data_IF_460999011138
#
_entry.id   IF_460999011138
#
_cell.length_a   1.000
_cell.length_b   1.000
_cell.length_c   1.000
_cell.angle_alpha   90.00
_cell.angle_beta   90.00
_cell.angle_gamma   90.00
#
_symmetry.space_group_name_H-M   'P 1'
#
loop_
_entity.id
_entity.type
_entity.pdbx_description
1 polymer ?
#
# COMPACT_ATOMS: atom_id res chain seq x y z
N UNK A 1 22.16 3.13 -4.62
CA UNK A 1 21.09 3.58 -4.25
C UNK A 1 20.85 4.35 -5.11
N UNK A 2 19.96 4.39 -6.24
CA UNK A 2 19.28 5.68 -7.19
C UNK A 2 18.70 6.52 -6.32
N UNK A 3 19.44 7.83 -6.86
CA UNK A 3 19.35 9.31 -6.07
C UNK A 3 18.22 9.93 -6.76
N UNK A 4 17.06 9.10 -6.36
CA UNK A 4 15.52 9.68 -6.03
C UNK A 4 15.50 10.77 -5.12
N UNK A 5 15.11 12.42 -5.51
CA UNK A 5 14.86 13.63 -4.85
C UNK A 5 14.21 13.43 -3.73
N UNK A 6 13.70 13.90 -2.84
CA UNK A 6 12.52 14.33 -1.44
C UNK A 6 11.28 14.01 -2.11
N UNK A 7 11.12 15.11 -3.27
CA UNK A 7 9.69 14.93 -3.97
C UNK A 7 9.29 13.79 -4.67
N UNK A 8 9.81 13.11 -5.28
CA UNK A 8 10.13 11.80 -6.10
C UNK A 8 9.74 10.90 -5.28
N UNK A 9 10.51 10.74 -4.01
CA UNK A 9 10.42 9.98 -3.01
C UNK A 9 8.48 10.32 -2.47
N UNK A 10 8.48 10.94 -2.04
CA UNK A 10 6.91 11.66 -1.71
C UNK A 10 5.47 11.04 -2.90
N UNK A 11 6.14 11.68 -4.29
CA UNK A 11 4.87 11.62 -5.04
C UNK A 11 4.85 9.70 -4.96
N UNK A 12 6.05 8.90 -5.10
CA UNK A 12 6.38 7.26 -5.40
C UNK A 12 5.53 6.79 -3.52
N UNK A 13 6.27 7.20 -2.49
CA UNK A 13 5.00 6.94 -1.24
C UNK A 13 3.84 7.81 -1.46
N UNK A 14 2.95 8.24 -1.94
CA UNK A 14 1.88 8.67 -2.08
C UNK A 14 1.41 7.66 -3.40
N UNK A 15 1.93 7.50 -4.36
CA UNK A 15 1.27 6.60 -5.56
C UNK A 15 1.00 4.74 -5.00
N UNK A 16 1.87 4.59 -4.69
CA UNK A 16 1.81 3.29 -4.15
C UNK A 16 0.96 2.90 -2.65
N UNK A 17 0.85 3.88 -1.36
CA UNK A 17 -0.05 3.30 -0.40
C UNK A 17 -1.24 3.89 -0.98
N UNK A 18 -1.94 4.45 -2.32
CA UNK A 18 -3.30 3.96 -2.66
C UNK A 18 -3.33 3.07 -3.29
N UNK A 19 -2.44 2.32 -4.18
CA UNK A 19 -2.29 0.74 -4.50
C UNK A 19 -2.40 0.17 -3.63
N UNK A 20 -1.85 0.24 -2.22
CA UNK A 20 -1.92 -0.91 -1.24
C UNK A 20 -3.27 -0.37 -0.50
N UNK A 21 -4.36 0.83 -0.60
CA UNK A 21 -5.40 0.23 -0.18
C UNK A 21 -6.22 0.03 -0.91
N UNK A 22 -6.57 0.21 -2.53
CA UNK A 22 -7.19 -0.42 -3.68
C UNK A 22 -6.80 -2.15 -3.24
N UNK A 23 -5.56 -2.22 -3.09
CA UNK A 23 -5.40 -3.55 -4.05
C UNK A 23 -5.94 -4.78 -2.22
N UNK A 24 -6.16 -3.74 -0.91
CA UNK A 24 -7.00 -4.58 0.56
C UNK A 24 -8.20 -4.39 0.26
N UNK A 25 -8.66 -3.25 -0.55
CA UNK A 25 -10.62 -3.25 -0.34
C UNK A 25 -10.67 -4.50 -1.59
N UNK A 26 -9.96 -4.90 -2.21
CA UNK A 26 -9.91 -5.69 -3.55
C UNK A 26 -9.97 -7.16 -3.38
N UNK A 27 -9.70 -7.81 -2.28
CA UNK A 27 -9.39 -8.68 -1.27
C UNK A 27 -10.80 -8.85 -0.55
N UNK A 28 -10.82 -7.57 0.29
CA UNK A 28 -12.01 -7.56 1.16
C UNK A 28 -13.68 -7.52 0.40
N UNK A 29 -13.64 -7.17 -0.90
CA UNK A 29 -14.62 -7.30 -1.61
C UNK A 29 -14.97 -8.80 -2.46
N UNK A 30 -14.08 -9.92 -2.19
CA UNK A 30 -13.78 -10.96 -2.80
C UNK A 30 -14.13 -11.98 -1.12
N UNK A 31 -14.66 -12.05 -0.42
CA UNK A 31 -14.81 -12.99 0.55
C UNK A 31 -14.60 -14.35 0.10
N UNK A 32 -14.14 -15.29 0.59
CA UNK A 32 -13.72 -16.54 0.20
C UNK A 32 -14.72 -17.25 1.03
N UNK A 33 -15.63 -18.09 0.80
CA UNK A 33 -16.58 -18.51 1.65
C UNK A 33 -15.91 -20.04 2.89
N UNK A 34 -16.23 -19.97 3.73
CA UNK A 34 -16.02 -21.25 4.38
C UNK A 34 -16.32 -22.55 4.49
N UNK A 35 -16.16 -23.45 3.48
CA UNK A 35 -17.22 -24.89 3.46
C UNK A 35 -16.67 -25.74 4.24
N UNK A 36 -15.62 -25.69 5.71
CA UNK A 36 -15.55 -26.58 6.68
C UNK A 36 -17.03 -26.96 7.56
N UNK A 37 -17.88 -26.26 7.39
CA UNK A 37 -18.93 -26.61 8.25
C UNK A 37 -20.28 -26.99 7.50
N UNK A 38 -19.79 -27.38 5.76
CA UNK A 38 -20.83 -27.59 5.05
C UNK A 38 -20.78 -29.43 5.00
N UNK A 39 -22.00 -30.27 5.25
CA UNK A 39 -22.09 -31.40 4.60
C UNK A 39 -21.64 -31.82 3.45
N UNK A 40 -21.91 -31.23 2.44
CA UNK A 40 -21.31 -31.64 1.06
C UNK A 40 -21.83 -30.31 -0.04
N UNK A 41 -21.51 -30.28 -1.20
CA UNK A 41 -21.62 -29.20 -1.72
C UNK A 41 -21.43 -29.87 -3.32
N UNK A 42 -22.15 -29.31 -4.68
CA UNK A 42 -21.96 -30.14 -5.69
C UNK A 42 -20.39 -29.69 -6.17
N UNK A 43 -20.27 -30.59 -7.25
CA UNK A 43 -18.79 -30.74 -8.31
C UNK A 43 -18.95 -29.24 -8.95
N UNK A 44 -19.70 -28.63 -8.95
CA UNK A 44 -19.82 -27.64 -9.88
C UNK A 44 -19.57 -25.76 -8.77
N UNK A 45 -20.02 -26.10 -7.62
CA UNK A 45 -20.11 -25.36 -6.83
C UNK A 45 -18.58 -25.31 -5.87
N UNK A 46 -17.92 -26.52 -6.01
CA UNK A 46 -16.30 -27.15 -5.66
C UNK A 46 -15.41 -26.22 -6.91
N UNK A 47 -15.88 -26.59 -7.89
CA UNK A 47 -14.86 -26.04 -9.07
C UNK A 47 -14.85 -24.25 -9.18
N UNK A 48 -15.87 -23.68 -9.01
CA UNK A 48 -15.76 -22.46 -8.38
C UNK A 48 -15.31 -21.78 -7.54
N UNK A 49 -15.35 -22.65 -6.44
CA UNK A 49 -14.75 -22.31 -5.02
C UNK A 49 -12.98 -22.50 -5.33
N UNK A 50 -12.59 -23.32 -6.03
CA UNK A 50 -11.08 -23.15 -6.60
C UNK A 50 -10.99 -22.44 -7.23
N UNK A 51 -11.74 -21.90 -8.31
CA UNK A 51 -11.56 -20.57 -8.66
C UNK A 51 -11.51 -19.59 -8.41
N UNK A 52 -12.46 -19.42 -7.59
CA UNK A 52 -12.66 -17.91 -6.01
C UNK A 52 -11.22 -17.97 -5.41
N UNK A 53 -10.78 -19.08 -4.95
CA UNK A 53 -10.14 -19.28 -3.96
C UNK A 53 -7.99 -18.91 -4.89
N UNK A 54 -7.92 -19.40 -5.98
CA UNK A 54 -7.13 -19.15 -6.74
C UNK A 54 -6.56 -17.34 -7.17
N UNK A 55 -7.94 -16.78 -7.30
CA UNK A 55 -8.25 -15.44 -7.53
C UNK A 55 -7.67 -14.29 -6.64
N UNK A 56 -8.18 -14.80 -5.20
CA UNK A 56 -8.16 -14.16 -4.28
C UNK A 56 -6.40 -14.55 -3.76
N UNK A 57 -6.09 -15.53 -4.13
CA UNK A 57 -4.21 -15.74 -3.98
C UNK A 57 -3.92 -15.14 -4.58
N UNK A 58 -3.67 -14.56 -5.85
CA UNK A 58 -3.31 -13.76 -6.81
C UNK A 58 -3.49 -12.00 -6.32
N UNK A 59 -4.78 -11.61 -5.78
CA UNK A 59 -4.91 -10.68 -4.96
C UNK A 59 -4.22 -10.44 -3.79
N UNK A 60 -4.25 -11.42 -3.14
CA UNK A 60 -3.07 -11.34 -1.64
C UNK A 60 -1.61 -11.04 -2.02
N UNK A 61 -0.87 -12.14 -2.95
CA UNK A 61 0.23 -11.47 -3.65
C UNK A 61 0.36 -10.39 -4.14
N UNK A 62 -0.40 -9.70 -4.93
CA UNK A 62 -0.49 -8.61 -5.69
C UNK A 62 -0.32 -7.41 -4.13
N UNK A 63 -0.98 -7.65 -3.09
CA UNK A 63 -1.17 -6.67 -1.72
C UNK A 63 0.58 -6.72 -1.21
N UNK A 64 0.60 -8.34 -0.82
CA UNK A 64 2.38 -8.68 -0.42
C UNK A 64 3.37 -7.74 -0.92
N UNK A 65 3.19 -7.75 -2.45
CA UNK A 65 4.09 -7.39 -3.50
C UNK A 65 3.90 -5.38 -3.35
N UNK A 66 2.98 -4.32 -3.06
CA UNK A 66 2.55 -3.62 -3.25
C UNK A 66 3.26 -3.01 -2.04
N UNK A 67 2.63 -3.57 -1.01
CA UNK A 67 3.39 -3.09 0.47
C UNK A 67 4.61 -3.08 0.85
N UNK A 68 5.30 -4.18 -0.05
CA UNK A 68 6.70 -4.38 0.19
C UNK A 68 7.23 -3.08 -0.45
N UNK A 69 6.61 -2.81 -1.69
CA UNK A 69 7.43 -1.58 -2.27
C UNK A 69 7.17 -0.46 -1.49
N UNK A 70 5.79 -0.19 -1.20
CA UNK A 70 6.09 1.20 -0.01
C UNK A 70 6.98 0.84 1.22
N UNK A 71 6.64 0.26 1.69
CA UNK A 71 7.75 -0.18 2.77
C UNK A 71 8.95 0.43 2.09
N UNK A 72 10.12 -0.24 0.98
CA UNK A 72 11.17 0.24 0.68
C UNK A 72 10.98 1.59 0.25
N UNK A 73 10.23 2.65 -0.09
CA UNK A 73 10.07 3.93 -0.50
C UNK A 73 9.74 4.50 0.71
N UNK A 74 8.99 4.18 1.42
CA UNK A 74 8.82 4.73 3.00
C UNK A 74 10.31 5.15 3.90
N UNK A 75 11.03 3.69 3.65
CA UNK A 75 12.14 3.40 4.32
C UNK A 75 13.54 4.55 3.85
N UNK A 76 13.36 4.50 2.64
CA UNK A 76 14.24 5.30 2.00
C UNK A 76 14.24 6.85 2.24
N UNK A 77 12.44 7.19 1.72
CA UNK A 77 12.43 8.48 2.53
C UNK A 77 12.43 9.09 3.93
N UNK A 78 12.57 8.18 4.75
CA UNK A 78 12.29 8.01 6.37
C UNK A 78 13.97 8.66 6.30
N UNK A 79 14.69 7.84 6.03
CA UNK A 79 16.04 7.90 6.40
C UNK A 79 16.66 8.83 5.80
N UNK A 80 16.39 9.81 4.48
CA UNK A 80 16.37 11.02 4.10
C UNK A 80 16.12 12.01 5.53
N UNK A 81 14.72 12.15 5.27
CA UNK A 81 13.86 13.29 6.22
C UNK A 81 14.99 13.21 8.07
N UNK A 82 14.85 11.77 8.38
CA UNK A 82 15.52 11.71 9.32
C UNK A 82 16.91 12.60 9.93
N UNK A 83 17.72 12.31 8.26
CA UNK A 83 18.91 13.08 8.17
C UNK A 83 18.98 14.76 8.42
N UNK A 84 17.93 15.10 7.86
CA UNK A 84 17.13 16.36 7.52
C UNK A 84 16.93 17.48 9.27
N UNK A 85 16.56 16.22 9.64
CA UNK A 85 16.19 16.66 11.25
C UNK A 85 15.53 17.81 10.99
N UNK A 86 14.05 18.08 10.39
CA UNK A 86 13.68 19.15 10.25
C UNK A 86 12.09 19.08 8.83
N UNK A 87 11.57 19.96 9.15
CA UNK A 87 10.24 19.66 7.82
C UNK A 87 10.46 20.39 6.75
N UNK A 88 10.75 19.69 5.97
CA UNK A 88 10.72 19.68 4.21
C UNK A 88 9.39 20.04 3.99
N UNK A 89 9.16 21.32 3.05
CA UNK A 89 7.86 21.59 2.21
C UNK A 89 8.14 20.62 0.79
N UNK A 90 7.09 19.83 0.62
CA UNK A 90 7.01 18.92 -0.34
C UNK A 90 5.35 19.80 -1.36
N UNK A 91 5.37 19.54 -2.52
CA UNK A 91 3.79 19.59 -3.01
C UNK A 91 3.05 18.28 -3.14
N UNK A 92 2.02 18.39 -2.94
CA UNK A 92 0.68 17.42 -2.83
C UNK A 92 0.58 17.34 -4.47
N UNK A 93 0.83 16.10 -5.38
CA UNK A 93 0.46 16.04 -6.44
C UNK A 93 -0.93 15.26 -6.75
N UNK A 94 -1.46 14.98 -5.94
CA UNK A 94 -3.05 15.03 -5.58
C UNK A 94 -4.02 16.24 -5.57
N UNK A 95 -3.71 16.88 -4.55
CA UNK A 95 -4.67 17.91 -3.64
C UNK A 95 -4.09 19.36 -4.73
N UNK A 96 -3.07 19.13 -5.34
CA UNK A 96 -2.45 20.33 -6.01
C UNK A 96 -2.07 21.16 -4.58
N UNK A 97 -2.04 20.90 -3.29
CA UNK A 97 -1.63 21.66 -2.54
C UNK A 97 -0.09 21.31 -1.94
N UNK A 98 0.18 22.05 -0.68
CA UNK A 98 1.47 21.62 -0.19
C UNK A 98 1.35 20.72 1.20
N UNK A 99 2.49 20.22 1.58
CA UNK A 99 2.47 19.39 2.56
C UNK A 99 4.22 19.70 3.23
N UNK A 100 4.11 19.71 4.63
CA UNK A 100 4.77 19.51 5.48
C UNK A 100 5.40 17.73 6.01
N UNK A 101 6.87 17.30 5.18
CA UNK A 101 6.94 16.00 5.68
C UNK A 101 8.10 16.13 6.50
N UNK A 102 8.15 15.20 7.24
CA UNK A 102 9.52 14.80 8.71
C UNK A 102 9.51 13.83 9.52
N UNK A 103 10.92 13.24 9.47
CA UNK A 103 11.10 12.13 10.58
C UNK A 103 10.89 12.18 11.72
N UNK A 104 9.43 11.23 12.23
CA UNK A 104 9.37 10.58 13.64
C UNK A 104 9.54 9.44 13.90
N UNK A 105 10.58 8.91 14.98
CA UNK A 105 11.14 7.67 15.45
C UNK A 105 11.37 7.03 14.25
N UNK A 106 11.72 7.21 13.02
CA UNK A 106 12.14 6.69 12.13
C UNK A 106 11.06 6.38 11.14
N UNK A 107 9.78 7.23 11.19
CA UNK A 107 8.56 6.53 10.01
C UNK A 107 8.50 8.10 9.59
N UNK A 108 7.60 8.40 8.65
CA UNK A 108 7.59 9.56 7.42
C UNK A 108 6.13 10.25 8.54
N UNK A 109 5.95 11.68 8.92
CA UNK A 109 5.09 12.20 8.94
C UNK A 109 4.59 13.15 8.46
N UNK A 110 3.17 13.31 7.86
CA UNK A 110 2.88 14.22 6.67
C UNK A 110 2.02 14.95 7.70
N UNK A 111 1.81 16.38 7.31
CA UNK A 111 1.40 17.41 8.08
C UNK A 111 0.63 18.37 6.90
N UNK A 112 -0.70 18.44 6.05
CA UNK A 112 -1.02 19.48 5.50
C UNK A 112 -1.22 21.13 5.85
N UNK A 113 -0.72 21.53 5.37
CA UNK A 113 -0.82 23.39 4.91
C UNK A 113 -2.12 23.74 4.42
N UNK A 114 -3.13 24.23 4.78
CA UNK A 114 -4.37 24.88 5.07
C UNK A 114 -3.71 26.11 3.97
#
# INVERSE_FOLDING_TARGET
MNGLSIQQLFDQYQDIILEVELAKKNIDETPLKDLSEEDYISADEAEKYVTNYAERERKMAHLERVSQEWSEISDELAAKLCIINTKVLVNDKRDDTKALIYCVDGAVTVEEIE
#
